data_IF_649141833368
#
_entry.id   IF_649141833368
#
_cell.length_a   1.000
_cell.length_b   1.000
_cell.length_c   1.000
_cell.angle_alpha   90.00
_cell.angle_beta   90.00
_cell.angle_gamma   90.00
#
_symmetry.space_group_name_H-M   'P 1'
#
loop_
_entity.id
_entity.type
_entity.pdbx_description
1 polymer ?
#
# COMPACT_ATOMS: atom_id res chain seq x y z
N UNK A 1 36.06 -11.43 -37.21
CA UNK A 1 34.66 -11.21 -37.11
C UNK A 1 34.69 -12.76 -35.60
N UNK A 2 34.34 -12.23 -34.80
CA UNK A 2 33.84 -13.10 -34.43
C UNK A 2 32.45 -13.05 -34.12
N UNK A 3 31.96 -14.67 -33.77
CA UNK A 3 30.61 -14.70 -33.07
C UNK A 3 29.90 -14.45 -32.40
N UNK A 4 29.04 -13.95 -31.77
CA UNK A 4 28.74 -13.85 -30.49
C UNK A 4 27.56 -14.99 -30.38
N UNK A 5 28.08 -15.66 -29.65
CA UNK A 5 26.74 -17.20 -29.68
C UNK A 5 25.70 -16.36 -28.42
N UNK A 6 24.46 -15.76 -28.90
CA UNK A 6 23.49 -15.72 -28.21
C UNK A 6 23.21 -17.27 -27.15
N UNK A 7 23.51 -17.66 -26.29
CA UNK A 7 23.65 -18.61 -25.09
C UNK A 7 21.95 -17.75 -24.26
N UNK A 8 20.96 -18.66 -24.86
CA UNK A 8 19.51 -18.52 -24.53
C UNK A 8 19.62 -19.54 -23.65
N UNK A 9 19.33 -19.35 -22.37
CA UNK A 9 19.57 -20.62 -21.00
C UNK A 9 18.14 -20.59 -20.86
N UNK A 10 17.63 -21.98 -21.21
CA UNK A 10 16.48 -22.31 -20.88
C UNK A 10 16.34 -22.82 -19.88
N UNK A 11 15.78 -22.54 -19.06
CA UNK A 11 15.10 -22.72 -17.65
C UNK A 11 13.87 -24.05 -17.81
N UNK A 12 14.09 -25.26 -17.61
CA UNK A 12 13.19 -26.33 -17.86
C UNK A 12 12.12 -25.93 -16.87
N UNK A 13 10.77 -26.15 -17.47
CA UNK A 13 9.51 -25.71 -16.52
C UNK A 13 9.76 -26.61 -15.44
N UNK A 14 10.01 -27.65 -15.08
CA UNK A 14 9.86 -28.49 -14.62
C UNK A 14 10.82 -27.93 -12.80
N UNK A 15 11.58 -27.74 -13.69
CA UNK A 15 12.83 -26.70 -12.47
C UNK A 15 12.34 -26.02 -11.67
N UNK A 16 11.56 -25.30 -12.46
CA UNK A 16 10.47 -23.78 -11.80
C UNK A 16 9.35 -24.47 -10.72
N UNK A 17 8.76 -25.46 -11.22
CA UNK A 17 7.87 -26.48 -10.71
C UNK A 17 8.69 -27.11 -9.00
N UNK A 18 9.66 -27.33 -9.42
CA UNK A 18 10.35 -28.35 -8.15
C UNK A 18 10.96 -26.99 -7.54
N UNK A 19 11.43 -25.81 -7.57
CA UNK A 19 11.92 -24.96 -7.09
C UNK A 19 10.39 -23.98 -6.59
N UNK A 20 9.64 -23.46 -6.68
CA UNK A 20 8.43 -23.74 -6.32
C UNK A 20 7.65 -24.33 -5.39
N UNK A 21 7.60 -25.28 -5.42
CA UNK A 21 7.20 -26.77 -4.18
C UNK A 21 8.14 -26.51 -2.84
N UNK A 22 9.40 -26.97 -3.45
CA UNK A 22 10.30 -26.68 -2.11
C UNK A 22 10.49 -25.31 -1.29
N UNK A 23 10.13 -24.23 -2.25
CA UNK A 23 9.71 -22.78 -1.61
C UNK A 23 8.63 -23.49 -0.81
N UNK A 24 7.59 -23.76 -1.44
CA UNK A 24 5.76 -24.04 -0.24
C UNK A 24 6.72 -25.14 0.49
N UNK A 25 7.34 -26.18 0.63
CA UNK A 25 8.00 -26.70 1.97
C UNK A 25 8.91 -26.17 2.91
N UNK A 26 9.67 -25.08 2.54
CA UNK A 26 10.77 -24.09 3.49
C UNK A 26 10.49 -23.00 4.21
N UNK A 27 9.41 -22.32 3.05
CA UNK A 27 8.49 -20.95 3.99
C UNK A 27 7.42 -21.10 4.40
N UNK A 28 7.30 -21.09 5.51
CA UNK A 28 5.97 -21.50 6.29
C UNK A 28 4.91 -20.56 6.17
N UNK A 29 5.32 -19.25 6.40
CA UNK A 29 4.83 -18.00 5.95
C UNK A 29 5.35 -16.53 5.15
N UNK A 30 4.45 -15.90 4.32
CA UNK A 30 4.91 -14.83 4.26
C UNK A 30 4.72 -13.58 4.42
N UNK A 31 6.01 -12.24 3.95
CA UNK A 31 5.36 -11.31 4.48
C UNK A 31 5.13 -10.48 2.99
N UNK A 32 3.89 -9.52 2.33
CA UNK A 32 3.91 -9.28 1.08
C UNK A 32 3.76 -7.80 1.18
N UNK A 33 4.35 -6.89 0.57
CA UNK A 33 4.02 -5.05 0.07
C UNK A 33 3.38 -5.27 -0.64
N UNK A 34 2.75 -4.22 -1.57
CA UNK A 34 2.34 -3.89 -2.76
C UNK A 34 1.42 -2.48 -2.94
N UNK A 35 1.81 -1.95 -3.74
CA UNK A 35 1.27 -0.30 -3.80
C UNK A 35 -0.54 -0.86 -4.05
N UNK A 36 -1.22 -0.07 -3.85
CA UNK A 36 -2.99 -0.48 -3.29
C UNK A 36 -3.30 0.33 -4.83
N UNK A 37 -4.90 0.50 -5.31
CA UNK A 37 -5.38 1.20 -5.95
C UNK A 37 -6.32 2.86 -4.90
N UNK A 38 -6.11 2.17 -3.61
CA UNK A 38 -6.53 3.48 -2.86
C UNK A 38 -7.73 3.80 -2.55
N UNK A 39 -8.37 3.29 -1.26
CA UNK A 39 -9.43 4.23 -1.18
C UNK A 39 -10.18 4.32 0.24
N UNK A 40 -10.13 5.41 0.94
CA UNK A 40 -10.26 5.95 1.85
C UNK A 40 -12.10 5.61 2.49
N UNK A 41 -12.98 5.46 1.88
CA UNK A 41 -14.38 5.55 1.91
C UNK A 41 -14.33 3.73 2.28
N UNK A 42 -13.53 3.33 1.47
CA UNK A 42 -13.02 1.52 1.79
C UNK A 42 -12.85 1.34 2.84
N UNK A 43 -11.55 1.89 3.49
CA UNK A 43 -10.60 1.34 4.46
C UNK A 43 -11.44 2.36 5.71
N UNK A 44 -12.45 3.18 5.83
CA UNK A 44 -13.26 3.77 6.91
C UNK A 44 -14.13 2.65 6.75
N UNK A 45 -14.51 1.74 5.70
CA UNK A 45 -15.85 1.19 5.94
C UNK A 45 -17.08 2.28 6.03
N UNK A 46 -17.18 3.51 5.34
CA UNK A 46 -18.23 3.60 5.40
C UNK A 46 -19.36 3.22 4.35
N UNK A 47 -19.25 2.30 3.79
CA UNK A 47 -19.66 1.52 3.24
C UNK A 47 -19.34 0.02 3.04
N UNK A 48 -19.87 -1.43 3.66
CA UNK A 48 -19.90 -2.89 3.03
C UNK A 48 -19.47 -2.91 1.70
N UNK A 49 -18.35 -3.51 1.46
CA UNK A 49 -17.92 -4.24 0.28
C UNK A 49 -18.64 -5.88 0.43
N UNK A 50 -18.75 -6.12 -0.69
CA UNK A 50 -19.67 -7.85 -0.56
C UNK A 50 -18.49 -8.94 0.14
N UNK A 51 -17.40 -8.92 -0.35
CA UNK A 51 -15.80 -9.35 0.38
C UNK A 51 -15.72 -9.02 1.99
N UNK A 52 -16.52 -8.48 2.17
CA UNK A 52 -16.13 -8.01 4.16
C UNK A 52 -17.22 -8.44 4.68
N UNK A 53 -17.00 -9.40 5.65
CA UNK A 53 -17.95 -9.99 7.15
C UNK A 53 -18.08 -8.79 7.85
N UNK A 54 -19.31 -8.39 7.46
CA UNK A 54 -19.91 -6.66 8.49
C UNK A 54 -19.87 -7.06 10.01
N UNK A 55 -20.05 -8.34 10.65
CA UNK A 55 -20.23 -8.60 11.85
C UNK A 55 -18.18 -8.96 12.52
N UNK A 56 -17.36 -8.87 11.52
CA UNK A 56 -15.79 -8.64 11.58
C UNK A 56 -15.51 -7.39 11.89
N UNK A 57 -16.31 -6.02 11.20
CA UNK A 57 -15.83 -4.60 11.23
C UNK A 57 -15.36 -4.25 12.38
N UNK A 58 -16.13 -3.97 13.54
CA UNK A 58 -15.69 -3.48 14.85
C UNK A 58 -14.56 -4.27 15.02
N UNK A 59 -13.90 -5.12 14.44
CA UNK A 59 -12.02 -5.81 15.16
C UNK A 59 -11.17 -4.89 14.15
N UNK A 60 -11.57 -4.09 13.25
CA UNK A 60 -10.26 -3.64 13.03
C UNK A 60 -9.80 -2.44 13.58
N UNK A 61 -8.41 -1.93 13.16
CA UNK A 61 -8.20 -1.69 14.41
C UNK A 61 -7.32 0.28 13.32
N UNK A 62 -7.61 0.86 13.98
CA UNK A 62 -7.15 2.41 12.95
C UNK A 62 -6.18 3.01 13.82
N UNK A 63 -5.43 3.06 13.40
CA UNK A 63 -3.97 3.67 14.25
C UNK A 63 -3.84 5.23 13.50
N UNK A 64 -4.19 5.86 12.66
CA UNK A 64 -4.35 7.73 12.53
C UNK A 64 -5.19 7.40 11.38
N UNK A 65 -5.98 8.11 11.26
CA UNK A 65 -7.29 8.55 10.52
C UNK A 65 -7.47 9.99 10.53
N UNK A 66 -7.05 10.88 9.83
CA UNK A 66 -7.12 12.66 9.40
C UNK A 66 -7.63 13.10 8.20
N UNK A 67 -7.97 14.18 8.48
CA UNK A 67 -8.64 14.78 6.87
C UNK A 67 -7.72 14.85 6.69
N UNK A 68 -7.58 14.33 5.07
CA UNK A 68 -6.49 15.07 4.16
C UNK A 68 -5.89 16.07 3.53
N UNK A 69 -7.23 17.35 4.02
CA UNK A 69 -7.07 18.86 3.33
C UNK A 69 -6.43 19.63 4.72
N UNK A 70 -6.59 19.14 5.77
CA UNK A 70 -5.88 19.42 7.17
C UNK A 70 -4.34 18.76 7.18
N UNK A 71 -4.22 17.39 6.59
CA UNK A 71 -2.69 17.31 6.78
C UNK A 71 -1.84 18.31 5.66
N UNK A 72 -2.53 17.97 4.31
CA UNK A 72 -1.83 19.41 3.21
C UNK A 72 -1.90 20.22 3.86
N UNK A 73 -2.53 21.29 4.66
CA UNK A 73 -1.94 21.99 5.16
C UNK A 73 -1.05 22.26 6.24
N UNK A 74 -1.17 21.22 7.24
CA UNK A 74 -0.06 21.53 8.09
C UNK A 74 1.46 20.92 7.82
N UNK A 75 1.86 20.45 6.26
CA UNK A 75 2.52 20.01 5.61
C UNK A 75 2.55 21.05 4.71
N UNK A 76 2.32 21.38 3.69
CA UNK A 76 2.59 22.32 2.28
C UNK A 76 2.38 23.95 2.74
N UNK A 77 1.61 24.32 3.92
CA UNK A 77 1.14 25.57 3.41
C UNK A 77 2.23 26.65 3.89
N UNK A 78 3.31 26.43 4.72
CA UNK A 78 4.08 27.34 4.51
C UNK A 78 5.19 27.17 3.35
N UNK A 79 5.33 25.93 2.85
CA UNK A 79 6.09 25.48 1.68
C UNK A 79 5.83 26.68 0.54
N UNK A 80 3.96 26.69 0.48
CA UNK A 80 3.27 26.94 -0.41
C UNK A 80 3.42 28.63 -0.37
N UNK A 81 3.51 29.34 0.73
CA UNK A 81 4.00 30.71 1.04
C UNK A 81 5.05 31.28 0.59
N UNK A 82 6.29 30.29 0.73
CA UNK A 82 7.51 30.46 0.18
C UNK A 82 7.68 30.70 -1.02
N UNK A 83 7.08 29.82 -2.30
CA UNK A 83 6.83 29.50 -3.69
C UNK A 83 6.39 30.51 -3.89
N UNK A 84 5.30 31.24 -3.68
CA UNK A 84 4.33 32.18 -3.78
C UNK A 84 5.20 33.84 -4.01
N UNK A 85 6.17 33.63 -2.77
CA UNK A 85 7.15 35.09 -3.62
C UNK A 85 7.48 34.88 -4.31
N UNK A 86 7.22 36.59 -4.81
CA UNK A 86 7.68 37.17 -6.12
C UNK A 86 7.29 36.16 -7.63
N UNK A 87 6.05 35.41 -7.16
CA UNK A 87 5.11 35.14 -8.25
C UNK A 87 3.94 35.88 -8.84
N UNK A 88 3.91 35.84 -10.52
CA UNK A 88 3.02 36.66 -10.74
C UNK A 88 1.38 36.00 -9.77
N UNK A 89 0.39 36.76 -9.82
CA UNK A 89 -0.91 36.45 -9.55
C UNK A 89 -1.47 34.78 -10.21
N UNK A 90 -1.51 34.86 -11.52
CA UNK A 90 -1.79 33.73 -12.39
C UNK A 90 -1.10 32.69 -11.77
N UNK A 91 0.07 32.60 -11.40
CA UNK A 91 0.95 31.71 -11.01
C UNK A 91 1.11 30.99 -10.22
N UNK A 92 0.52 32.30 -8.68
CA UNK A 92 0.45 31.28 -7.52
C UNK A 92 -0.44 30.33 -7.03
N UNK A 93 0.10 29.59 -6.12
CA UNK A 93 -0.93 28.31 -5.65
C UNK A 93 -1.25 28.89 -4.26
N UNK A 94 -2.97 28.97 -4.45
CA UNK A 94 -3.82 29.63 -3.17
C UNK A 94 -4.15 27.85 -2.71
N UNK A 95 -4.31 26.86 -3.37
CA UNK A 95 -4.55 25.80 -2.62
C UNK A 95 -4.03 24.81 -3.20
N UNK A 96 -3.38 24.01 -2.35
CA UNK A 96 -1.99 22.83 -3.07
C UNK A 96 -3.18 21.75 -3.03
N UNK A 97 -3.78 21.45 -2.17
CA UNK A 97 -4.68 19.99 -2.24
C UNK A 97 -5.54 20.26 -3.29
N UNK A 98 -6.01 21.43 -3.52
CA UNK A 98 -6.89 21.50 -4.71
C UNK A 98 -6.20 21.22 -5.81
N UNK A 99 -5.01 21.78 -6.13
CA UNK A 99 -4.33 21.70 -7.39
C UNK A 99 -3.70 20.51 -7.44
N UNK A 100 -3.41 19.25 -6.22
CA UNK A 100 -3.17 18.11 -6.42
C UNK A 100 -4.69 17.23 -6.90
N UNK A 101 -5.17 17.84 -6.68
CA UNK A 101 -6.88 16.83 -6.86
C UNK A 101 -7.31 16.88 -8.01
N UNK A 102 -7.20 18.34 -8.56
CA UNK A 102 -7.31 18.72 -10.05
C UNK A 102 -6.37 18.13 -11.31
N UNK A 103 -5.14 18.10 -10.71
CA UNK A 103 -4.02 17.50 -11.45
C UNK A 103 -4.06 16.20 -11.97
N UNK A 104 -3.51 15.67 -12.66
CA UNK A 104 -3.18 14.63 -13.34
C UNK A 104 -2.15 13.53 -13.21
N UNK A 105 -0.99 14.38 -12.53
CA UNK A 105 0.22 14.20 -12.52
C UNK A 105 0.34 13.45 -11.47
N UNK A 106 -0.36 13.88 -9.90
CA UNK A 106 -0.13 13.01 -9.10
C UNK A 106 -1.12 13.17 -7.95
N UNK A 107 -1.46 11.93 -7.37
CA UNK A 107 -2.40 11.61 -6.64
C UNK A 107 -2.42 12.49 -5.39
N UNK A 108 -3.67 12.42 -4.50
CA UNK A 108 -3.31 12.69 -3.06
C UNK A 108 -3.07 12.11 -2.27
N UNK A 109 -2.97 10.26 -1.99
CA UNK A 109 -2.41 9.60 -2.07
C UNK A 109 -1.88 8.87 -2.27
N UNK A 110 -0.59 8.13 -1.84
CA UNK A 110 -0.84 6.43 -1.87
C UNK A 110 -0.89 5.38 -1.42
N UNK A 111 -1.39 4.49 -1.47
CA UNK A 111 -1.66 3.04 -0.57
C UNK A 111 -0.69 2.34 -0.61
N UNK A 112 -0.18 1.46 0.50
CA UNK A 112 0.60 0.81 0.61
C UNK A 112 -0.06 -0.28 1.32
N UNK A 113 -0.02 -1.81 1.03
CA UNK A 113 -1.11 -2.62 1.62
C UNK A 113 0.36 -3.47 2.15
N UNK A 114 0.72 -3.90 3.25
CA UNK A 114 0.97 -5.23 3.70
C UNK A 114 0.30 -6.72 4.47
N UNK A 115 0.98 -7.56 4.21
CA UNK A 115 0.18 -8.77 4.81
C UNK A 115 1.20 -9.76 4.71
N UNK A 116 0.72 -10.33 6.29
CA UNK A 116 1.57 -11.46 6.71
C UNK A 116 0.45 -13.00 6.75
N UNK A 117 1.17 -13.78 6.10
CA UNK A 117 0.33 -15.17 5.45
C UNK A 117 -0.81 -14.76 4.54
N UNK A 118 -1.82 -15.62 4.59
CA UNK A 118 -2.77 -15.62 3.97
C UNK A 118 -3.87 -16.64 4.61
N UNK A 119 -5.50 -16.45 4.28
CA UNK A 119 -6.48 -17.35 4.69
C UNK A 119 -6.43 -18.58 5.32
N UNK A 120 -5.70 -19.22 4.73
CA UNK A 120 -5.21 -20.50 5.34
C UNK A 120 -4.22 -20.97 6.09
N UNK A 121 -2.97 -19.89 6.54
CA UNK A 121 -1.88 -19.85 7.46
C UNK A 121 -1.97 -19.06 8.88
N UNK A 122 -3.21 -17.70 8.42
CA UNK A 122 -2.75 -16.86 9.15
C UNK A 122 -4.32 -16.21 9.20
N UNK A 123 -5.60 -17.13 9.68
CA UNK A 123 -6.76 -17.08 10.12
C UNK A 123 -6.92 -16.61 10.79
N UNK A 124 -8.35 -15.45 11.25
CA UNK A 124 -8.51 -14.80 11.86
C UNK A 124 -9.27 -15.55 12.89
N UNK A 125 -8.78 -15.54 14.80
CA UNK A 125 -8.73 -16.50 15.56
C UNK A 125 -8.38 -17.81 15.82
N UNK A 126 -6.88 -17.95 15.28
CA UNK A 126 -6.02 -18.67 15.08
C UNK A 126 -4.62 -17.88 15.84
N UNK A 127 -4.13 -18.57 17.16
CA UNK A 127 -2.49 -17.90 17.53
C UNK A 127 -1.76 -17.18 16.40
N UNK A 128 -1.70 -18.07 15.00
CA UNK A 128 -1.26 -17.31 14.37
C UNK A 128 -1.81 -16.31 13.33
N UNK A 129 -2.83 -15.91 13.24
CA UNK A 129 -3.45 -14.45 13.22
C UNK A 129 -3.28 -13.47 14.63
N UNK A 130 -3.22 -13.86 15.67
CA UNK A 130 -3.09 -13.00 16.89
C UNK A 130 -1.45 -12.62 16.90
N UNK A 131 -0.47 -13.19 16.32
CA UNK A 131 1.08 -13.18 16.05
C UNK A 131 1.04 -12.23 14.65
N UNK A 132 0.09 -12.26 13.98
CA UNK A 132 0.13 -11.46 12.39
C UNK A 132 -0.30 -10.18 12.75
N UNK A 133 -1.15 -9.61 13.64
CA UNK A 133 -1.45 -8.44 14.30
C UNK A 133 -0.27 -7.84 15.37
N UNK A 134 0.63 -8.59 16.37
CA UNK A 134 1.66 -8.40 16.96
C UNK A 134 2.32 -7.38 15.83
N UNK A 135 3.06 -8.44 14.51
CA UNK A 135 4.00 -7.91 13.97
C UNK A 135 3.70 -6.85 13.46
N UNK A 136 2.52 -6.61 12.52
CA UNK A 136 1.77 -5.83 11.90
C UNK A 136 1.78 -4.48 12.97
N UNK A 137 1.54 -4.35 13.96
CA UNK A 137 1.38 -3.53 15.12
C UNK A 137 2.59 -2.50 15.20
N UNK A 138 3.70 -3.47 15.43
CA UNK A 138 4.95 -2.72 15.48
C UNK A 138 5.64 -2.59 14.22
N UNK A 139 5.25 -2.67 13.38
CA UNK A 139 5.57 -2.00 12.14
C UNK A 139 4.95 -0.85 11.83
N UNK A 140 3.83 -0.40 12.22
CA UNK A 140 2.94 0.70 12.33
C UNK A 140 2.76 2.10 13.22
N UNK A 141 3.43 1.70 14.21
CA UNK A 141 4.22 2.10 15.59
C UNK A 141 5.07 2.73 15.56
#
# INVERSE_FOLDING_TARGET
MPLLANIQIYVPYLALILESEVRKMTMKRTISGMIGTGSLAHNRRDFIAENVDPDRVQLNICYWNENLKEVYKELFDEAVERYNVGKRKDRQITNYYEKIRQGKQEKLFHEVIFQIGNREDMAVGTEEGDLAVTVLSIMVS
#
